data_IF_982011525599
#
_entry.id   IF_982011525599
#
_cell.length_a   1.000
_cell.length_b   1.000
_cell.length_c   1.000
_cell.angle_alpha   90.00
_cell.angle_beta   90.00
_cell.angle_gamma   90.00
#
_symmetry.space_group_name_H-M   'P 1'
#
loop_
_entity.id
_entity.type
_entity.pdbx_description
1 polymer ?
#
# COMPACT_ATOMS: atom_id res chain seq x y z
N UNK A 1 -1.36 -4.66 3.28
CA UNK A 1 -0.16 -3.90 2.76
C UNK A 1 -0.63 -3.08 3.12
N UNK A 2 0.47 -1.61 4.16
CA UNK A 2 -0.22 -1.00 4.85
C UNK A 2 1.24 0.95 4.76
N UNK A 3 1.00 1.69 4.04
CA UNK A 3 2.32 2.80 3.22
C UNK A 3 2.83 3.03 4.90
N UNK A 4 3.65 3.49 5.05
CA UNK A 4 4.62 3.87 5.86
C UNK A 4 5.13 5.49 5.27
N UNK A 5 4.94 5.82 4.23
CA UNK A 5 5.40 7.08 3.76
C UNK A 5 3.76 7.89 3.20
N UNK A 6 3.92 8.73 2.95
CA UNK A 6 3.31 10.03 2.51
C UNK A 6 4.17 10.19 0.75
N UNK A 7 3.25 10.07 -0.50
CA UNK A 7 3.90 10.60 -1.60
C UNK A 7 3.09 9.68 -2.68
N UNK A 8 3.73 10.00 -3.81
CA UNK A 8 3.14 9.16 -5.32
C UNK A 8 3.81 7.41 -5.23
N UNK A 9 2.89 7.03 -5.40
CA UNK A 9 3.45 5.53 -6.04
C UNK A 9 4.03 5.00 -7.17
N UNK A 10 5.06 4.60 -7.00
CA UNK A 10 6.18 4.36 -7.82
C UNK A 10 6.08 3.28 -8.33
N UNK A 11 6.32 2.56 -10.02
CA UNK A 11 5.91 1.53 -10.72
C UNK A 11 7.30 0.73 -10.43
N UNK A 12 8.42 1.36 -9.85
CA UNK A 12 9.36 0.72 -9.30
C UNK A 12 9.00 -0.35 -8.33
N UNK A 13 8.60 0.44 -7.36
CA UNK A 13 7.93 -0.66 -5.84
C UNK A 13 7.08 -1.39 -6.21
N UNK A 14 5.66 -0.82 -7.10
CA UNK A 14 4.73 -1.69 -6.98
C UNK A 14 5.03 -3.10 -7.52
N UNK A 15 5.82 -2.93 -8.52
CA UNK A 15 6.14 -4.62 -9.27
C UNK A 15 7.03 -5.04 -7.67
N UNK A 16 7.38 -4.46 -7.03
CA UNK A 16 8.11 -5.32 -5.76
C UNK A 16 6.73 -5.91 -4.92
N UNK A 17 5.92 -5.12 -4.96
CA UNK A 17 4.96 -5.33 -4.00
C UNK A 17 3.78 -6.13 -4.80
N UNK A 18 3.69 -6.50 -5.44
CA UNK A 18 2.70 -7.21 -6.02
C UNK A 18 3.37 -8.90 -6.07
N UNK A 19 4.74 -9.28 -5.75
CA UNK A 19 4.98 -10.22 -5.25
C UNK A 19 4.57 -10.74 -4.21
N UNK A 20 4.22 -9.76 -3.21
CA UNK A 20 3.87 -9.80 -1.92
C UNK A 20 2.26 -9.57 -1.45
N UNK A 21 1.62 -9.48 -2.27
CA UNK A 21 0.06 -9.90 -2.49
C UNK A 21 -0.75 -8.59 -3.46
N UNK A 22 -2.05 -8.62 -3.37
CA UNK A 22 -2.77 -8.27 -4.25
C UNK A 22 -2.72 -6.97 -4.09
N UNK A 23 -1.77 -5.76 -5.00
CA UNK A 23 -2.33 -4.46 -5.12
C UNK A 23 -3.77 -3.37 -5.27
N UNK A 24 -4.20 -2.82 -4.85
CA UNK A 24 -5.08 -1.98 -5.03
C UNK A 24 -5.00 -0.57 -5.69
N UNK A 25 -3.88 -0.21 -5.39
CA UNK A 25 -3.59 1.03 -6.22
C UNK A 25 -2.62 1.05 -7.51
N UNK A 26 -2.15 2.00 -8.25
CA UNK A 26 -2.35 2.25 -9.78
C UNK A 26 -0.67 2.93 -9.42
N UNK A 27 0.38 3.05 -10.26
CA UNK A 27 1.47 3.46 -10.37
C UNK A 27 0.95 5.31 -10.58
N UNK A 28 1.67 6.14 -9.69
CA UNK A 28 1.31 7.66 -9.41
C UNK A 28 -0.03 8.12 -8.62
N UNK A 29 -0.83 6.90 -7.96
CA UNK A 29 -2.03 7.09 -7.09
C UNK A 29 -0.81 7.80 -6.14
N UNK A 30 -1.93 9.04 -4.99
CA UNK A 30 -1.58 9.64 -4.25
C UNK A 30 -1.81 8.86 -2.98
N UNK A 31 -0.83 8.57 -2.00
CA UNK A 31 -0.84 7.63 -0.90
C UNK A 31 -0.17 8.83 0.33
N UNK A 32 -0.83 8.43 1.31
CA UNK A 32 -0.57 8.63 2.81
C UNK A 32 -0.23 7.45 3.40
N UNK A 33 0.76 7.95 4.72
CA UNK A 33 1.19 6.64 5.93
C UNK A 33 -0.48 6.25 6.56
N UNK A 34 -0.73 5.06 6.71
CA UNK A 34 -1.26 4.18 7.24
C UNK A 34 -2.29 4.10 6.58
N UNK A 35 -2.73 4.19 5.04
CA UNK A 35 -3.30 3.89 3.91
C UNK A 35 -3.05 2.37 3.72
N UNK A 36 -4.20 1.78 3.52
CA UNK A 36 -3.72 0.66 2.98
C UNK A 36 -3.85 0.31 1.46
N UNK A 37 -2.99 -0.06 0.70
CA UNK A 37 -2.45 0.05 -0.40
C UNK A 37 -2.65 -1.45 -1.19
N UNK A 38 -2.86 -2.62 -0.57
CA UNK A 38 -3.23 -3.73 -1.18
C UNK A 38 -3.12 -4.79 0.23
N UNK A 39 -3.52 -6.25 -0.36
CA UNK A 39 -3.78 -7.12 0.02
C UNK A 39 -2.32 -7.98 0.45
N UNK A 40 -2.14 -8.39 1.72
CA UNK A 40 -1.07 -8.99 1.79
C UNK A 40 -1.65 -10.45 1.46
N UNK A 41 -0.13 -11.46 0.88
CA UNK A 41 -0.37 -13.16 0.79
C UNK A 41 -0.58 -13.82 2.06
N UNK A 42 -0.04 -13.06 2.96
CA UNK A 42 -0.01 -14.23 4.41
C UNK A 42 -1.03 -12.96 5.34
N UNK A 43 -1.51 -13.55 6.48
CA UNK A 43 -2.70 -13.44 7.69
C UNK A 43 -2.11 -12.28 7.96
N UNK A 44 -0.60 -11.41 8.32
CA UNK A 44 0.12 -10.54 8.98
C UNK A 44 0.29 -9.04 8.10
N UNK A 45 -0.41 -8.20 9.03
CA UNK A 45 0.11 -6.34 7.95
C UNK A 45 1.51 -6.61 7.67
N UNK A 46 1.21 -6.09 6.65
CA UNK A 46 3.20 -6.00 6.45
C UNK A 46 2.81 -4.21 6.00
N UNK A 47 3.90 -3.50 6.73
CA UNK A 47 4.05 -2.05 6.69
C UNK A 47 5.33 -2.22 5.10
N UNK A 48 5.15 -1.02 4.33
CA UNK A 48 6.06 -1.41 2.73
C UNK A 48 5.59 0.94 2.70
N UNK A 49 6.65 0.98 2.12
CA UNK A 49 6.84 1.86 1.45
C UNK A 49 6.77 2.45 0.22
N UNK A 50 5.68 2.76 -0.26
CA UNK A 50 5.06 2.54 -1.74
C UNK A 50 5.51 3.53 -2.95
N UNK A 51 6.17 4.64 -2.15
CA UNK A 51 6.47 5.67 -2.83
C UNK A 51 8.14 5.61 -3.05
N UNK A 52 8.85 4.68 -2.84
CA UNK A 52 10.28 5.11 -2.66
C UNK A 52 11.07 4.45 -4.29
N UNK A 53 11.21 5.77 -4.86
CA UNK A 53 12.15 5.41 -6.42
C UNK A 53 13.79 4.66 -5.78
N UNK A 54 13.63 4.22 -6.77
CA UNK A 54 14.83 3.47 -7.60
C UNK A 54 16.11 4.55 -7.57
N UNK A 55 17.02 3.58 -6.59
CA UNK A 55 18.50 4.62 -6.53
C UNK A 55 18.80 4.77 -7.68
N UNK A 56 19.86 5.93 -8.55
CA UNK A 56 20.12 6.21 -9.88
C UNK A 56 21.67 5.79 -9.47
N UNK A 57 22.13 4.67 -8.90
CA UNK A 57 23.75 4.25 -9.13
C UNK A 57 23.70 4.75 -10.82
N UNK A 58 24.96 5.62 -11.08
CA UNK A 58 25.44 5.68 -12.40
C UNK A 58 25.88 4.21 -12.80
N UNK A 59 24.84 3.03 -13.43
CA UNK A 59 25.55 1.87 -13.47
C UNK A 59 25.17 1.52 -15.06
N UNK A 60 26.34 1.28 -15.83
CA UNK A 60 26.63 1.37 -17.07
C UNK A 60 25.63 -0.03 -17.27
N UNK A 61 24.15 0.36 -18.33
CA UNK A 61 23.74 -0.52 -18.70
C UNK A 61 22.82 0.08 -19.62
N UNK A 62 23.00 0.72 -20.89
CA UNK A 62 22.08 1.09 -21.66
C UNK A 62 21.75 -0.28 -22.37
N UNK A 63 20.69 -0.45 -22.88
CA UNK A 63 19.63 -1.46 -23.09
C UNK A 63 18.91 -2.37 -22.06
N UNK A 64 18.28 -1.60 -21.36
CA UNK A 64 17.09 -2.82 -20.64
C UNK A 64 15.97 -1.71 -19.96
N UNK A 65 15.35 -1.54 -21.36
CA UNK A 65 13.71 -0.99 -21.00
C UNK A 65 13.39 -1.97 -20.26
N UNK A 66 13.34 -2.03 -19.20
CA UNK A 66 12.29 -2.94 -18.47
C UNK A 66 11.01 -2.32 -18.69
N UNK A 67 9.94 -3.25 -19.62
CA UNK A 67 8.31 -2.67 -19.60
C UNK A 67 8.20 -3.42 -18.11
N UNK A 68 7.92 -2.41 -16.96
CA UNK A 68 7.50 -2.99 -16.08
C UNK A 68 6.07 -3.78 -15.64
N UNK A 69 6.14 -4.85 -15.64
CA UNK A 69 4.71 -5.74 -15.93
C UNK A 69 4.21 -5.52 -14.79
N UNK A 70 3.05 -4.67 -14.11
CA UNK A 70 1.85 -4.87 -13.20
C UNK A 70 0.88 -5.42 -13.36
N UNK A 71 0.43 -6.03 -12.83
CA UNK A 71 -0.54 -6.87 -12.62
C UNK A 71 -1.83 -5.72 -12.46
N UNK A 72 -3.26 -5.74 -12.94
CA UNK A 72 -4.35 -5.06 -12.70
C UNK A 72 -5.12 -4.60 -11.62
N UNK A 73 -4.11 -3.26 -10.45
CA UNK A 73 -4.86 -3.63 -9.20
C UNK A 73 -6.34 -3.59 -9.17
N UNK A 74 -6.44 -4.58 -7.79
CA UNK A 74 -8.55 -4.54 -7.69
C UNK A 74 -8.68 -3.46 -7.36
N UNK A 75 -9.57 -3.16 -7.87
CA UNK A 75 -10.58 -2.09 -7.77
C UNK A 75 -12.00 -2.21 -6.33
N UNK A 76 -11.00 -1.29 -5.40
CA UNK A 76 -12.30 -1.47 -4.20
C UNK A 76 -13.65 -0.45 -4.39
N UNK A 77 -14.22 -1.00 -4.61
CA UNK A 77 -16.22 -0.25 -4.63
C UNK A 77 -15.88 0.11 -3.06
N UNK A 78 -17.23 0.59 -2.90
CA UNK A 78 -17.67 0.95 -1.25
C UNK A 78 -17.96 -0.05 -1.01
N UNK A 79 -18.79 -1.05 -1.49
CA UNK A 79 -19.40 -2.23 -1.06
C UNK A 79 -18.26 -3.39 -0.72
N UNK A 80 -17.26 -3.28 -1.75
CA UNK A 80 -16.13 -4.69 -1.47
C UNK A 80 -15.07 -3.79 -0.40
N UNK A 81 -15.73 -2.99 -0.31
CA UNK A 81 -14.30 -1.90 0.87
C UNK A 81 -15.35 -2.22 2.02
N UNK A 82 -16.77 -2.10 2.81
CA UNK A 82 -16.82 -1.91 3.79
C UNK A 82 -16.97 -3.36 4.02
N UNK A 83 -17.05 -4.88 3.14
CA UNK A 83 -17.13 -6.12 2.92
C UNK A 83 -15.80 -6.60 3.79
N UNK A 84 -14.89 -5.88 2.84
CA UNK A 84 -13.07 -6.17 3.47
C UNK A 84 -13.01 -5.73 4.26
N UNK A 85 -12.85 -4.46 5.09
CA UNK A 85 -12.19 -3.81 6.45
C UNK A 85 -12.74 -4.55 7.31
N UNK A 86 -11.23 -4.92 8.56
CA UNK A 86 -11.54 -4.73 9.39
C UNK A 86 -11.71 -3.76 11.03
N UNK A 87 -11.53 -4.32 11.89
CA UNK A 87 -12.42 -3.41 13.21
C UNK A 87 -11.37 -2.04 13.37
N UNK A 88 -9.90 -2.40 12.99
CA UNK A 88 -9.25 -1.70 13.12
C UNK A 88 -8.87 -0.88 11.75
N UNK A 89 -9.59 -0.85 10.89
CA UNK A 89 -9.64 -0.67 10.11
C UNK A 89 -10.49 0.57 9.18
N UNK A 90 -10.46 1.81 8.80
CA UNK A 90 -11.80 2.57 8.21
C UNK A 90 -11.57 2.45 6.64
N UNK A 91 -12.80 2.94 5.88
CA UNK A 91 -13.53 3.16 4.87
C UNK A 91 -13.58 4.71 4.86
N UNK A 92 -12.17 5.35 4.04
CA UNK A 92 -12.18 7.06 3.64
C UNK A 92 -13.28 7.14 2.41
N UNK A 93 -14.42 7.66 2.25
CA UNK A 93 -15.10 7.92 0.83
C UNK A 93 -15.38 9.88 0.81
N UNK A 94 -14.57 10.13 -0.06
CA UNK A 94 -14.91 10.84 -0.73
C UNK A 94 -15.88 10.99 -1.68
N UNK A 95 -16.42 12.34 -2.59
CA UNK A 95 -16.93 12.22 -4.08
C UNK A 95 -15.76 11.90 -4.79
N UNK A 96 -14.86 11.67 -4.82
CA UNK A 96 -13.90 11.27 -6.02
C UNK A 96 -12.95 10.17 -5.83
N UNK A 97 -13.17 9.82 -4.60
CA UNK A 97 -12.19 8.37 -4.32
C UNK A 97 -12.83 7.35 -3.06
N UNK A 98 -12.57 6.47 -2.95
CA UNK A 98 -12.69 5.33 -1.80
C UNK A 98 -11.34 4.61 -1.69
N UNK A 99 -11.45 4.82 -0.34
CA UNK A 99 -9.49 4.31 -0.01
C UNK A 99 -9.54 3.37 1.60
N UNK A 100 -8.95 2.74 1.78
CA UNK A 100 -8.71 2.36 2.72
C UNK A 100 -7.55 2.34 3.32
N UNK A 101 -7.68 2.81 4.98
CA UNK A 101 -6.83 3.31 5.76
C UNK A 101 -6.99 2.33 7.06
N UNK A 102 -5.79 2.41 8.22
CA UNK A 102 -5.88 2.07 9.43
C UNK A 102 -6.61 3.45 9.99
N UNK A 103 -6.85 2.42 11.02
CA UNK A 103 -8.22 3.82 12.41
C UNK A 103 -6.39 4.70 13.30
N UNK A 104 -5.33 3.83 13.40
CA UNK A 104 -4.15 4.52 13.61
C UNK A 104 -2.81 4.20 12.24
N UNK A 105 -2.83 5.71 11.81
CA UNK A 105 -2.17 5.75 11.29
C UNK A 105 -0.36 5.48 11.22
N UNK A 106 0.12 5.85 12.14
CA UNK A 106 1.01 5.93 12.49
C UNK A 106 1.79 4.31 12.80
N UNK A 107 2.59 3.39 12.50
CA UNK A 107 3.15 2.31 12.68
C UNK A 107 3.53 2.09 14.00
N UNK A 108 4.11 2.96 14.29
CA UNK A 108 4.99 2.96 15.48
C UNK A 108 3.93 2.90 17.12
N UNK A 109 2.43 3.38 16.86
CA UNK A 109 1.11 3.60 17.46
C UNK A 109 0.62 2.20 17.55
N UNK A 110 0.44 2.47 16.35
CA UNK A 110 -0.34 0.75 16.02
C UNK A 110 0.47 -0.61 16.86
N UNK A 111 1.68 -0.70 16.40
CA UNK A 111 2.39 -1.17 17.43
C UNK A 111 2.09 -1.29 19.13
N UNK A 112 2.57 -0.33 19.81
CA UNK A 112 2.45 0.46 20.86
C UNK A 112 0.79 0.33 21.86
N UNK A 113 -0.46 0.51 20.35
CA UNK A 113 -1.55 -0.24 21.23
C UNK A 113 -2.02 -1.66 20.59
N UNK A 114 -1.50 -2.71 19.84
CA UNK A 114 -1.24 -3.61 19.86
C UNK A 114 -0.53 -4.31 21.19
N UNK A 115 0.31 -3.70 21.33
CA UNK A 115 0.33 -4.69 22.83
C UNK A 115 0.28 -4.04 23.97
N UNK A 116 -0.83 -3.37 24.20
CA UNK A 116 -1.44 -2.79 25.63
C UNK A 116 -2.79 -3.56 25.15
N UNK A 117 -3.24 -3.83 23.94
CA UNK A 117 -3.89 -4.70 23.72
C UNK A 117 -3.86 -6.52 24.87
N UNK A 118 -3.01 -6.57 24.22
CA UNK A 118 -2.66 -8.55 24.47
C UNK A 118 -1.58 -8.50 25.86
N UNK A 119 -1.72 -7.21 26.79
CA UNK A 119 -1.26 -7.41 27.88
C UNK A 119 -2.31 -7.35 29.07
#
# INVERSE_FOLDING_TARGET
LVSLDTGEATSYQLENLQERGTLFISPMDKIYTGMIVGENSRPSDMPCNPTKRKQATNHRSSTKDFTVKLDVPRKMTLEKALEWIAEDELVEVTPKSIRLRKSILDDGERRKAAKKLSA
#
